data_IF_353317646511
#
_entry.id   IF_353317646511
#
_cell.length_a   1.000
_cell.length_b   1.000
_cell.length_c   1.000
_cell.angle_alpha   90.00
_cell.angle_beta   90.00
_cell.angle_gamma   90.00
#
_symmetry.space_group_name_H-M   'P 1'
#
loop_
_entity.id
_entity.type
_entity.pdbx_description
1 polymer ?
#
# COMPACT_ATOMS: atom_id res chain seq x y z
N UNK A 1 -13.42 -6.38 -6.83
CA UNK A 1 -12.77 -5.72 -7.09
C UNK A 1 -11.69 -5.95 -7.99
N UNK A 2 -11.21 -4.85 -8.90
CA UNK A 2 -10.06 -5.48 -10.03
C UNK A 2 -8.47 -5.72 -9.31
N UNK A 3 -8.06 -6.87 -9.95
CA UNK A 3 -6.50 -7.53 -10.09
C UNK A 3 -5.62 -6.31 -9.88
N UNK A 4 -5.86 -5.80 -10.71
CA UNK A 4 -5.12 -4.34 -10.75
C UNK A 4 -4.44 -3.53 -9.87
N UNK A 5 -6.07 -3.64 -8.81
CA UNK A 5 -6.06 -2.67 -7.62
C UNK A 5 -5.53 -3.07 -6.68
N UNK A 6 -5.56 -4.55 -6.48
CA UNK A 6 -5.54 -4.98 -5.40
C UNK A 6 -3.66 -5.14 -5.56
N UNK A 7 -3.07 -5.60 -6.73
CA UNK A 7 -1.61 -5.48 -7.55
C UNK A 7 -1.27 -4.24 -6.74
N UNK A 8 -1.37 -3.27 -7.46
CA UNK A 8 -0.90 -1.59 -6.68
C UNK A 8 -1.07 -1.24 -5.33
N UNK A 9 -2.34 -1.79 -4.75
CA UNK A 9 -1.90 -1.58 -3.33
C UNK A 9 -1.04 -2.13 -2.36
N UNK A 10 -0.83 -3.54 -3.10
CA UNK A 10 0.16 -4.45 -2.43
C UNK A 10 1.20 -3.93 -2.86
N UNK A 11 1.66 -3.40 -3.93
CA UNK A 11 2.99 -2.61 -4.09
C UNK A 11 3.07 -1.57 -3.70
N UNK A 12 2.28 -0.75 -3.36
CA UNK A 12 2.41 0.59 -2.33
C UNK A 12 2.81 -0.23 -0.92
N UNK A 13 2.00 -0.92 -0.19
CA UNK A 13 2.48 -1.04 1.09
C UNK A 13 3.98 -1.83 1.04
N UNK A 14 3.91 -3.16 0.17
CA UNK A 14 5.01 -3.08 -0.22
C UNK A 14 6.60 -2.41 -0.14
N UNK A 15 6.28 -1.50 -0.63
CA UNK A 15 7.41 -0.52 -0.94
C UNK A 15 7.74 -0.15 0.71
N UNK A 16 6.94 0.78 1.36
CA UNK A 16 7.08 1.09 2.46
C UNK A 16 7.80 0.26 3.34
N UNK A 17 7.26 -1.00 3.43
CA UNK A 17 7.95 -1.81 4.33
C UNK A 17 9.61 -2.49 3.79
N UNK A 18 9.46 -2.10 2.63
CA UNK A 18 11.01 -2.16 1.93
C UNK A 18 11.79 -1.15 2.64
N UNK A 19 11.54 -0.02 2.16
CA UNK A 19 12.03 1.34 2.51
C UNK A 19 12.19 1.35 3.76
N UNK A 20 11.76 1.07 4.81
CA UNK A 20 11.80 0.80 6.25
C UNK A 20 12.72 -0.36 6.86
N UNK A 21 13.20 -1.04 5.91
CA UNK A 21 13.82 -2.00 6.20
C UNK A 21 12.87 -3.09 7.79
N UNK A 22 11.96 -3.92 7.64
CA UNK A 22 10.50 -3.78 8.76
C UNK A 22 10.67 -5.16 8.57
N UNK A 23 10.41 -5.91 9.51
CA UNK A 23 10.12 -7.44 9.98
C UNK A 23 9.11 -7.92 9.39
N UNK A 24 9.32 -8.89 8.29
CA UNK A 24 7.99 -9.33 7.41
C UNK A 24 7.53 -10.15 8.51
N UNK A 25 7.76 -10.64 9.01
CA UNK A 25 7.08 -11.61 10.12
C UNK A 25 6.42 -11.04 10.52
N UNK A 26 6.12 -9.60 10.97
CA UNK A 26 5.56 -8.35 12.07
C UNK A 26 4.62 -8.16 11.14
N UNK A 27 5.06 -7.78 9.68
CA UNK A 27 4.38 -6.81 8.56
C UNK A 27 3.63 -7.59 8.08
N UNK A 28 3.71 -9.08 7.74
CA UNK A 28 2.99 -9.99 6.59
C UNK A 28 1.43 -10.45 7.34
N UNK A 29 0.86 -10.37 8.46
CA UNK A 29 -0.08 -10.64 8.96
C UNK A 29 -0.92 -9.26 8.82
N UNK A 30 -0.06 -8.08 9.48
CA UNK A 30 -1.29 -6.60 9.15
C UNK A 30 -1.45 -6.48 7.99
N UNK A 31 -0.26 -6.75 6.86
CA UNK A 31 -0.90 -6.91 5.49
C UNK A 31 -2.11 -7.54 4.59
N UNK A 32 -2.14 -8.98 5.29
CA UNK A 32 -3.26 -9.91 4.97
C UNK A 32 -4.30 -9.17 5.65
N UNK A 33 -4.23 -8.53 6.88
CA UNK A 33 -5.34 -8.41 7.49
C UNK A 33 -6.32 -6.52 6.47
N UNK A 34 -5.27 -6.09 5.87
CA UNK A 34 -5.59 -4.58 5.39
C UNK A 34 -6.03 -4.89 3.95
N UNK A 35 -5.55 -6.09 3.61
CA UNK A 35 -5.92 -6.36 1.98
C UNK A 35 -7.47 -7.15 2.40
N UNK A 36 -7.30 -7.65 3.53
CA UNK A 36 -8.87 -8.27 3.43
C UNK A 36 -9.72 -7.21 3.77
N UNK A 37 -9.77 -6.57 4.59
CA UNK A 37 -10.43 -5.22 5.25
C UNK A 37 -11.21 -4.72 3.76
N UNK A 38 -9.71 -3.82 3.06
CA UNK A 38 -10.65 -3.23 1.81
C UNK A 38 -10.86 -3.73 0.73
N UNK A 39 -10.10 -4.97 0.45
CA UNK A 39 -10.04 -5.48 -0.96
C UNK A 39 -10.39 -7.07 -1.07
N UNK A 40 -11.60 -7.32 0.29
CA UNK A 40 -11.61 -8.56 0.00
C UNK A 40 -11.17 -9.68 -0.08
N UNK A 41 -9.29 -9.90 0.02
CA UNK A 41 -8.53 -10.77 -0.76
C UNK A 41 -8.99 -12.01 0.54
N UNK A 42 -8.01 -13.09 0.35
CA UNK A 42 -8.22 -14.43 1.55
C UNK A 42 -6.67 -13.61 1.73
N UNK A 43 -6.60 -14.38 3.10
CA UNK A 43 -5.06 -14.62 3.74
C UNK A 43 -4.02 -14.93 3.25
N UNK A 44 -4.46 -16.01 2.23
CA UNK A 44 -3.82 -16.66 1.07
C UNK A 44 -3.34 -15.89 0.07
N UNK A 45 -4.13 -15.24 -0.72
CA UNK A 45 -3.63 -14.29 -2.14
C UNK A 45 -3.11 -12.99 -1.35
N UNK A 46 -3.34 -12.37 -0.19
CA UNK A 46 -2.91 -11.71 0.43
C UNK A 46 -0.93 -12.00 0.42
N UNK A 47 -0.77 -13.16 1.19
CA UNK A 47 0.25 -13.55 1.24
C UNK A 47 1.14 -13.83 -0.05
N UNK A 48 0.18 -14.39 -1.10
CA UNK A 48 0.75 -14.30 -1.91
C UNK A 48 1.26 -13.08 -3.35
N UNK A 49 0.45 -12.26 -3.08
CA UNK A 49 0.78 -10.70 -3.61
C UNK A 49 1.97 -10.23 -3.08
N UNK A 50 1.96 -10.11 -1.33
CA UNK A 50 3.26 -9.41 -0.78
C UNK A 50 4.41 -10.43 -1.36
N UNK A 51 4.31 -11.71 -1.63
CA UNK A 51 5.62 -12.53 -1.47
C UNK A 51 6.13 -11.86 -3.25
N UNK A 52 5.02 -11.72 -3.68
CA UNK A 52 5.20 -11.54 -5.61
C UNK A 52 5.72 -9.89 -5.38
N UNK A 53 4.94 -9.09 -4.62
CA UNK A 53 5.55 -7.47 -4.94
C UNK A 53 7.18 -7.53 -4.02
N UNK A 54 7.39 -8.49 -2.81
CA UNK A 54 8.94 -8.80 -2.34
C UNK A 54 10.04 -8.53 -3.31
N UNK A 55 9.66 -9.94 -4.20
CA UNK A 55 10.61 -9.77 -5.04
C UNK A 55 10.91 -9.17 -6.64
N UNK A 56 9.54 -8.36 -6.38
CA UNK A 56 9.44 -7.03 -7.47
C UNK A 56 10.76 -6.00 -7.15
N UNK A 57 11.76 -6.12 -7.47
CA UNK A 57 12.70 -4.96 -7.23
C UNK A 57 12.47 -3.31 -8.35
N UNK A 58 11.95 -3.83 -9.57
CA UNK A 58 11.85 -2.86 -10.87
C UNK A 58 10.23 -1.69 -10.67
N UNK A 59 10.21 -1.71 -9.40
CA UNK A 59 8.46 -1.48 -9.84
C UNK A 59 8.29 0.14 -9.44
N UNK A 60 8.29 1.39 -10.36
CA UNK A 60 7.60 2.45 -10.43
C UNK A 60 6.46 2.72 -9.74
N UNK A 61 6.55 2.94 -8.44
CA UNK A 61 5.78 3.63 -7.09
C UNK A 61 4.43 4.24 -8.12
N UNK A 62 5.19 5.28 -8.73
CA UNK A 62 4.45 6.24 -9.33
C UNK A 62 3.29 6.41 -9.99
N UNK A 63 4.11 4.82 -10.49
CA UNK A 63 2.89 4.39 -11.23
C UNK A 63 1.42 3.47 -10.73
N UNK A 64 1.58 2.62 -9.66
CA UNK A 64 0.71 2.36 -9.25
C UNK A 64 -0.03 3.16 -8.24
N UNK A 65 0.92 4.19 -7.79
CA UNK A 65 0.06 5.49 -7.00
C UNK A 65 -1.49 5.98 -7.95
N UNK A 66 -0.54 5.80 -9.27
CA UNK A 66 -1.52 6.73 -10.31
C UNK A 66 -2.92 5.70 -10.95
N UNK A 67 -2.32 4.34 -10.87
CA UNK A 67 -3.56 3.05 -11.29
C UNK A 67 -4.42 3.36 -9.91
N UNK A 68 -3.96 3.17 -8.71
CA UNK A 68 -5.01 3.30 -7.16
C UNK A 68 -5.84 4.70 -7.31
N UNK A 69 -5.21 5.86 -7.74
CA UNK A 69 -5.90 7.14 -8.02
C UNK A 69 -6.99 7.13 -8.26
N UNK A 70 -7.02 6.62 -10.11
CA UNK A 70 -8.10 6.69 -11.47
C UNK A 70 -9.04 5.63 -11.32
N UNK A 71 -8.32 4.54 -10.52
CA UNK A 71 -9.39 3.49 -10.38
C UNK A 71 -9.94 3.67 -9.20
N UNK A 72 -10.16 4.08 -8.22
CA UNK A 72 -10.55 5.14 -6.72
C UNK A 72 -11.22 6.37 -7.39
N UNK A 73 -11.41 7.39 -8.24
CA UNK A 73 -11.60 8.52 -8.38
C UNK A 73 -12.90 9.02 -7.17
N UNK A 74 -14.15 7.92 -7.60
CA UNK A 74 -15.41 8.60 -6.78
C UNK A 74 -15.42 7.41 -5.64
N UNK A 75 -14.20 7.18 -5.18
CA UNK A 75 -14.23 6.49 -4.03
C UNK A 75 -13.59 6.77 -2.95
N UNK A 76 -13.85 7.77 -2.22
CA UNK A 76 -13.14 8.28 -1.30
C UNK A 76 -12.51 8.01 0.16
N UNK A 77 -13.97 7.13 -0.07
CA UNK A 77 -13.86 6.32 1.16
C UNK A 77 -12.79 5.34 1.35
N UNK A 78 -12.80 4.13 0.38
CA UNK A 78 -11.05 3.76 0.08
C UNK A 78 -10.01 4.13 0.05
N UNK A 79 -9.49 5.57 -0.51
CA UNK A 79 -8.69 6.18 -0.71
C UNK A 79 -8.43 6.48 0.58
N UNK A 80 -9.30 7.14 1.86
CA UNK A 80 -9.03 6.92 2.67
C UNK A 80 -8.46 6.31 3.96
N UNK A 81 -8.79 4.68 3.74
CA UNK A 81 -8.46 3.88 4.15
C UNK A 81 -7.49 3.19 3.75
N UNK A 82 -6.98 3.45 2.51
CA UNK A 82 -5.67 2.91 2.29
C UNK A 82 -4.61 4.14 2.70
N UNK A 83 -5.07 5.48 2.97
CA UNK A 83 -4.13 6.37 3.50
C UNK A 83 -3.79 5.92 4.90
N UNK A 84 -4.93 5.49 5.82
CA UNK A 84 -5.47 5.30 7.25
C UNK A 84 -3.94 4.09 7.62
N UNK A 85 -4.43 3.13 6.32
CA UNK A 85 -3.32 1.85 6.58
C UNK A 85 -2.07 2.17 6.07
N UNK A 86 -1.41 2.91 5.60
CA UNK A 86 -0.26 3.48 4.63
C UNK A 86 0.14 3.86 6.14
N UNK A 87 0.10 4.86 6.74
CA UNK A 87 0.07 5.64 7.93
C UNK A 87 0.53 4.25 9.08
N UNK A 88 -0.74 3.39 9.55
CA UNK A 88 -0.29 2.47 10.38
C UNK A 88 1.20 1.86 9.81
N UNK A 89 1.04 1.35 8.58
CA UNK A 89 2.49 1.08 8.46
C UNK A 89 3.91 1.77 8.41
N UNK A 90 3.45 2.81 7.89
CA UNK A 90 5.05 4.36 8.58
C UNK A 90 4.96 4.36 9.46
N UNK A 91 4.13 4.76 10.68
CA UNK A 91 4.11 4.93 12.04
C UNK A 91 4.97 3.85 12.80
N UNK A 92 4.64 3.05 12.61
CA UNK A 92 5.31 1.70 13.38
C UNK A 92 7.13 1.67 13.55
N UNK A 93 7.52 2.51 12.63
CA UNK A 93 9.25 2.49 13.04
C UNK A 93 9.53 4.12 13.20
N UNK A 94 10.53 3.68 13.46
CA UNK A 94 11.28 5.58 13.38
C UNK A 94 11.19 6.26 12.45
N UNK A 95 9.94 7.09 12.55
CA UNK A 95 9.58 8.17 11.67
C UNK A 95 10.82 8.77 11.40
N UNK A 96 10.88 8.93 9.85
CA UNK A 96 12.02 10.04 9.15
C UNK A 96 11.42 10.92 8.40
N UNK A 97 11.98 11.72 8.08
CA UNK A 97 11.12 12.60 7.27
C UNK A 97 10.87 12.47 5.72
N UNK A 98 11.38 11.33 5.16
CA UNK A 98 11.23 10.92 3.72
C UNK A 98 9.91 10.10 3.73
N UNK A 99 9.48 9.44 5.06
CA UNK A 99 8.01 8.76 5.02
C UNK A 99 7.15 9.99 5.34
N UNK A 100 6.78 11.19 6.22
CA UNK A 100 6.49 11.81 5.56
C UNK A 100 5.77 12.22 4.32
N UNK A 101 6.93 12.96 3.44
CA UNK A 101 7.43 13.00 2.06
C UNK A 101 6.46 12.28 1.20
N UNK A 102 6.38 10.87 1.48
CA UNK A 102 5.83 9.85 0.55
C UNK A 102 4.54 9.96 1.02
N UNK A 103 4.28 9.81 2.16
CA UNK A 103 3.04 9.95 2.78
C UNK A 103 2.43 10.95 2.30
N UNK A 104 2.66 12.38 2.06
CA UNK A 104 1.78 13.65 2.01
C UNK A 104 2.37 13.23 -0.10
N UNK A 105 2.76 12.90 -0.56
CA UNK A 105 2.66 12.45 -2.15
C UNK A 105 1.65 11.56 -2.45
N UNK A 106 1.50 10.53 -1.92
CA UNK A 106 0.00 9.64 -2.01
C UNK A 106 -1.02 10.36 -1.56
N UNK A 107 -0.84 10.97 -0.18
CA UNK A 107 -2.38 11.66 -0.46
C UNK A 107 -2.66 12.58 -1.46
N UNK A 108 -1.73 13.51 -1.78
CA UNK A 108 -1.72 14.18 -2.84
C UNK A 108 -2.08 13.85 -3.93
N UNK A 109 -1.62 12.60 -4.67
CA UNK A 109 -2.20 12.01 -5.50
C UNK A 109 -3.68 11.57 -5.27
N UNK A 110 -3.32 10.97 -4.40
CA UNK A 110 -5.44 10.43 -4.30
C UNK A 110 -6.66 11.59 -4.38
N UNK A 111 -5.89 12.97 -4.30
CA UNK A 111 -7.11 14.22 -3.78
C UNK A 111 -6.34 15.31 -4.48
N UNK A 112 -5.40 15.10 -5.35
CA UNK A 112 -5.23 16.31 -6.09
C UNK A 112 -6.38 16.23 -7.31
N UNK A 113 -7.22 17.56 -7.51
CA UNK A 113 -8.41 17.47 -8.71
C UNK A 113 -7.64 17.95 -9.53
#
# INVERSE_FOLDING_TARGET
MDGMIKESVAMLFCHVIKMDNKDLRVERPIFCNFMGEDFGCDHKDAGELLDMAMEREDTNIDTHISIISNALHNEPYSKMSILKQLNHIIFKSKMRDEDYDFFDKVKSAFFSR
#
